data_IF_328144554737
#
_entry.id   IF_328144554737
#
_cell.length_a   1.000
_cell.length_b   1.000
_cell.length_c   1.000
_cell.angle_alpha   90.00
_cell.angle_beta   90.00
_cell.angle_gamma   90.00
#
_symmetry.space_group_name_H-M   'P 1'
#
loop_
_entity.id
_entity.type
_entity.pdbx_description
1 polymer ?
#
# COMPACT_ATOMS: atom_id res chain seq x y z
N UNK A 1 31.57 -23.20 -4.76
CA UNK A 1 30.17 -22.15 -6.07
C UNK A 1 29.38 -23.42 -5.76
N UNK A 2 28.02 -23.17 -4.39
CA UNK A 2 26.63 -23.73 -4.42
C UNK A 2 25.74 -22.51 -3.99
N UNK A 3 24.89 -22.32 -4.97
CA UNK A 3 24.24 -20.52 -4.48
C UNK A 3 23.11 -21.54 -3.51
N UNK A 4 22.93 -20.58 -2.12
CA UNK A 4 21.72 -21.20 -1.61
C UNK A 4 21.00 -19.87 -1.76
N UNK A 5 20.45 -20.01 -3.07
CA UNK A 5 18.95 -19.65 -3.51
C UNK A 5 17.90 -19.44 -2.14
N UNK A 6 17.53 -18.36 -2.25
CA UNK A 6 16.17 -17.54 -1.07
C UNK A 6 15.38 -17.86 -0.69
N UNK A 7 15.29 -19.50 -0.17
CA UNK A 7 14.49 -20.18 0.52
C UNK A 7 14.62 -20.66 2.09
N UNK A 8 14.30 -20.20 2.70
CA UNK A 8 14.08 -20.50 4.42
C UNK A 8 14.63 -19.56 5.10
N UNK A 9 14.24 -18.46 5.97
CA UNK A 9 14.43 -17.75 6.95
C UNK A 9 13.49 -18.07 8.03
N UNK A 10 12.25 -18.27 7.91
CA UNK A 10 11.03 -17.89 8.84
C UNK A 10 9.98 -19.30 9.40
N UNK A 11 9.84 -19.54 10.44
CA UNK A 11 8.63 -20.55 10.41
C UNK A 11 7.38 -19.53 11.02
N UNK A 12 6.03 -21.16 10.48
CA UNK A 12 5.01 -20.56 10.70
C UNK A 12 4.52 -19.55 12.04
N UNK A 13 5.30 -20.07 13.48
CA UNK A 13 5.14 -19.22 14.24
C UNK A 13 5.45 -17.69 14.24
N UNK A 14 6.46 -17.45 13.93
CA UNK A 14 6.58 -15.97 13.85
C UNK A 14 5.58 -14.54 13.14
N UNK A 15 4.90 -15.54 12.63
CA UNK A 15 3.59 -14.70 11.79
C UNK A 15 2.58 -14.36 13.43
N UNK A 16 2.52 -14.96 14.29
CA UNK A 16 1.53 -14.87 15.14
C UNK A 16 1.99 -14.05 16.40
N UNK A 17 3.30 -13.55 16.83
CA UNK A 17 3.90 -12.54 17.70
C UNK A 17 4.11 -11.12 17.53
N UNK A 18 4.21 -11.04 16.29
CA UNK A 18 4.12 -9.59 15.77
C UNK A 18 3.04 -9.07 15.13
N UNK A 19 2.11 -8.65 15.91
CA UNK A 19 1.06 -7.77 15.25
C UNK A 19 1.08 -7.45 13.75
N UNK A 20 2.06 -6.81 13.03
CA UNK A 20 2.56 -7.07 11.34
C UNK A 20 3.79 -6.95 11.59
N UNK A 21 4.01 -7.99 11.26
CA UNK A 21 5.33 -8.91 10.38
C UNK A 21 6.22 -8.03 9.31
N UNK A 22 7.30 -7.18 9.39
CA UNK A 22 7.18 -6.18 8.13
C UNK A 22 8.89 -6.81 7.62
N UNK A 23 8.89 -7.36 6.84
CA UNK A 23 10.45 -8.08 6.30
C UNK A 23 10.67 -6.72 5.90
N UNK A 24 12.39 -7.03 6.03
CA UNK A 24 13.15 -5.66 5.73
C UNK A 24 13.35 -6.43 4.10
N UNK A 25 12.40 -5.39 3.27
CA UNK A 25 12.31 -5.88 1.76
C UNK A 25 13.72 -4.91 0.94
N UNK A 26 13.58 -5.50 0.21
CA UNK A 26 14.80 -4.31 -0.81
C UNK A 26 13.82 -3.64 -1.43
N UNK A 27 14.44 -2.19 -1.70
CA UNK A 27 13.75 -1.51 -2.10
C UNK A 27 13.37 -1.36 -3.90
N UNK A 28 13.47 -2.75 -4.27
CA UNK A 28 12.91 -2.93 -5.62
C UNK A 28 11.57 -3.77 -5.48
N UNK A 29 11.71 -4.55 -4.25
CA UNK A 29 10.62 -5.35 -3.44
C UNK A 29 9.86 -4.44 -3.14
N UNK A 30 9.86 -3.60 -2.55
CA UNK A 30 8.90 -2.62 -1.68
C UNK A 30 8.42 -1.77 -2.90
N UNK A 31 8.79 -1.38 -4.13
CA UNK A 31 8.14 -1.17 -5.47
C UNK A 31 6.86 -2.05 -6.50
N UNK A 32 7.84 -3.51 -5.95
CA UNK A 32 6.63 -4.17 -6.88
C UNK A 32 5.73 -4.66 -5.66
N UNK A 33 5.94 -4.45 -4.35
CA UNK A 33 4.26 -4.64 -3.41
C UNK A 33 3.70 -3.18 -3.48
N UNK A 34 4.08 -2.25 -3.82
CA UNK A 34 3.50 -0.27 -4.07
C UNK A 34 2.34 -0.69 -5.69
N UNK A 35 3.00 -1.54 -6.57
CA UNK A 35 2.84 -1.66 -8.00
C UNK A 35 1.66 -2.79 -7.43
N UNK A 36 1.67 -3.99 -6.57
CA UNK A 36 0.31 -4.94 -6.47
C UNK A 36 -0.19 -4.34 -5.41
N UNK A 37 -0.30 -3.49 -4.46
CA UNK A 37 -1.06 -2.74 -3.60
C UNK A 37 -2.33 -1.76 -4.59
N UNK A 38 -1.30 -0.68 -5.48
CA UNK A 38 -2.09 -0.15 -6.48
C UNK A 38 -3.39 -1.15 -7.93
N UNK A 39 -2.83 -2.19 -8.29
CA UNK A 39 -4.15 -3.38 -8.59
C UNK A 39 -4.78 -3.65 -7.75
N UNK A 40 -4.05 -4.09 -6.65
CA UNK A 40 -5.29 -4.86 -5.91
C UNK A 40 -6.85 -3.49 -5.44
N UNK A 41 -6.03 -2.20 -5.38
CA UNK A 41 -6.79 -1.19 -5.07
C UNK A 41 -8.14 -1.16 -5.96
N UNK A 42 -7.45 -1.17 -7.59
CA UNK A 42 -8.37 -1.41 -8.70
C UNK A 42 -9.31 -2.00 -8.58
N UNK A 43 -8.97 -3.50 -8.04
CA UNK A 43 -10.15 -5.22 -8.39
C UNK A 43 -10.96 -4.80 -6.92
N UNK A 44 -10.36 -4.19 -6.11
CA UNK A 44 -11.24 -3.89 -4.90
C UNK A 44 -12.62 -2.80 -5.23
N UNK A 45 -12.38 -2.28 -6.32
CA UNK A 45 -14.01 -1.22 -6.65
C UNK A 45 -15.38 -2.28 -6.63
N UNK A 46 -14.93 -3.45 -7.05
CA UNK A 46 -16.79 -4.31 -7.29
C UNK A 46 -17.26 -4.39 -5.46
N UNK A 47 -16.07 -4.36 -4.58
CA UNK A 47 -16.38 -4.33 -3.31
C UNK A 47 -16.94 -3.61 -2.73
N UNK A 48 -16.67 -2.00 -3.07
CA UNK A 48 -17.13 -0.89 -2.44
C UNK A 48 -18.61 -0.83 -3.80
N UNK A 49 -18.49 -1.22 -4.65
CA UNK A 49 -20.06 -1.06 -5.71
C UNK A 49 -21.20 -1.88 -4.69
N UNK A 50 -20.76 -2.96 -4.44
CA UNK A 50 -21.61 -4.38 -3.77
C UNK A 50 -21.86 -3.72 -1.85
N UNK A 51 -20.90 -2.63 -1.57
CA UNK A 51 -21.28 -2.26 -0.10
C UNK A 51 -21.00 -2.99 1.09
N UNK A 52 -19.82 -3.67 0.31
CA UNK A 52 -19.26 -5.17 1.08
C UNK A 52 -17.87 -4.46 1.80
N UNK A 53 -18.87 -3.49 3.66
CA UNK A 53 -17.89 -2.77 4.04
C UNK A 53 -16.76 -3.19 4.63
N UNK A 54 -17.34 -4.08 5.33
CA UNK A 54 -16.16 -5.06 6.41
C UNK A 54 -14.66 -5.79 5.32
N UNK A 55 -15.06 -5.92 4.04
CA UNK A 55 -14.33 -6.83 3.56
C UNK A 55 -12.91 -5.42 2.72
N UNK A 56 -14.26 -4.25 2.20
CA UNK A 56 -12.86 -3.18 2.31
C UNK A 56 -12.28 -2.26 3.28
N UNK A 57 -13.00 -2.60 4.44
CA UNK A 57 -12.59 -1.92 5.46
C UNK A 57 -10.97 -2.76 6.15
N UNK A 58 -11.18 -4.31 6.08
CA UNK A 58 -10.12 -5.08 6.16
C UNK A 58 -9.13 -5.17 5.19
N UNK A 59 -10.00 -5.38 3.67
CA UNK A 59 -8.68 -5.09 2.68
C UNK A 59 -7.59 -3.75 3.03
N UNK A 60 -8.00 -2.21 3.17
CA UNK A 60 -7.93 -1.16 3.09
C UNK A 60 -6.59 -1.27 4.07
N UNK A 61 -7.15 -1.58 5.57
CA UNK A 61 -5.95 -1.77 6.84
C UNK A 61 -4.79 -3.16 6.35
N UNK A 62 -5.17 -3.96 5.77
CA UNK A 62 -4.16 -4.84 5.71
C UNK A 62 -2.97 -4.07 4.89
N UNK A 63 -3.21 -3.91 3.41
CA UNK A 63 -2.30 -2.89 2.86
C UNK A 63 -2.02 -1.48 3.36
N UNK A 64 -2.37 -0.64 3.86
CA UNK A 64 -2.15 0.46 4.77
C UNK A 64 -0.63 -0.16 6.10
N UNK A 65 -0.49 -1.41 6.55
CA UNK A 65 0.10 -1.86 7.33
C UNK A 65 1.56 -1.36 7.22
N UNK A 66 1.88 -1.68 5.96
CA UNK A 66 3.02 -2.45 5.18
C UNK A 66 3.49 -0.69 4.38
N UNK A 67 2.67 0.16 3.95
CA UNK A 67 2.82 1.06 3.27
C UNK A 67 3.75 2.35 3.33
N UNK A 68 3.64 2.47 4.62
CA UNK A 68 4.92 3.64 5.38
C UNK A 68 6.14 2.95 5.47
N UNK A 69 6.58 1.66 5.10
CA UNK A 69 7.43 1.13 5.15
C UNK A 69 7.92 1.04 3.89
N UNK A 70 7.18 0.52 2.88
CA UNK A 70 7.34 0.41 1.76
C UNK A 70 7.76 1.64 1.20
N UNK A 71 6.85 2.89 1.62
CA UNK A 71 7.36 4.34 0.56
C UNK A 71 8.73 4.70 0.93
N UNK A 72 9.36 4.64 2.39
CA UNK A 72 10.35 4.65 3.12
C UNK A 72 11.52 3.93 2.05
N UNK A 73 11.66 3.09 2.01
CA UNK A 73 12.48 1.91 1.28
C UNK A 73 12.57 2.52 -0.42
N UNK A 74 11.28 2.22 -1.10
CA UNK A 74 11.21 2.64 -3.01
C UNK A 74 11.87 4.13 -2.59
N UNK A 75 11.35 5.00 -1.68
CA UNK A 75 12.16 6.75 -1.83
C UNK A 75 13.82 6.50 -2.61
N UNK A 76 14.34 5.07 -2.15
CA UNK A 76 16.30 4.88 -2.38
C UNK A 76 15.92 4.94 -3.84
N UNK A 77 15.24 4.42 -4.59
CA UNK A 77 14.86 4.32 -6.16
C UNK A 77 14.68 5.86 -7.14
N UNK A 78 14.63 6.78 -6.24
CA UNK A 78 13.83 7.78 -6.46
C UNK A 78 15.51 8.81 -6.89
N UNK A 79 15.75 9.35 -8.01
CA UNK A 79 16.48 10.39 -8.38
C UNK A 79 16.18 11.74 -7.07
N UNK A 80 17.53 12.33 -6.48
CA UNK A 80 17.07 13.43 -5.43
C UNK A 80 16.52 14.51 -6.63
N UNK A 81 16.01 14.78 -7.22
CA UNK A 81 15.23 16.15 -7.82
C UNK A 81 14.20 15.63 -8.02
N UNK A 82 13.96 14.64 -7.78
CA UNK A 82 12.08 14.02 -7.91
C UNK A 82 11.79 13.66 -6.12
N UNK A 83 13.12 13.81 -5.35
CA UNK A 83 12.60 13.22 -3.93
C UNK A 83 11.34 14.42 -3.33
N UNK A 84 11.39 15.63 -3.58
CA UNK A 84 10.29 16.55 -2.90
C UNK A 84 8.84 15.98 -3.50
N UNK A 85 9.32 15.99 -4.84
CA UNK A 85 7.24 15.42 -5.38
C UNK A 85 7.29 14.11 -4.74
N UNK A 86 8.02 13.02 -5.00
CA UNK A 86 7.87 11.61 -4.37
C UNK A 86 6.80 11.95 -2.85
N UNK A 87 7.74 12.72 -2.12
CA UNK A 87 7.63 12.73 -0.40
C UNK A 87 5.83 13.63 -0.70
N UNK A 88 6.00 14.42 -1.36
CA UNK A 88 4.16 15.19 -1.33
C UNK A 88 3.12 13.64 -1.99
N UNK A 89 3.51 13.47 -2.96
CA UNK A 89 2.12 12.20 -3.36
C UNK A 89 2.47 10.83 -2.45
N UNK A 90 3.57 10.68 -1.47
CA UNK A 90 3.74 9.38 -0.85
C UNK A 90 3.17 9.75 0.46
N UNK A 91 2.87 11.14 1.19
CA UNK A 91 2.21 11.95 2.51
C UNK A 91 0.78 11.65 1.55
N UNK A 92 0.21 11.86 0.42
CA UNK A 92 -1.40 11.99 -0.54
C UNK A 92 -1.64 10.85 -0.20
N UNK A 93 -0.85 9.86 -0.47
CA UNK A 93 -1.16 8.37 -0.58
C UNK A 93 -1.55 8.14 1.20
N UNK A 94 -0.91 8.27 1.99
CA UNK A 94 -1.42 7.74 3.10
C UNK A 94 -2.66 8.23 4.15
N UNK A 95 -2.51 9.84 3.54
CA UNK A 95 -3.45 10.73 4.38
C UNK A 95 -5.10 10.45 3.42
N UNK A 96 -5.01 10.41 2.28
CA UNK A 96 -5.87 9.70 1.63
C UNK A 96 -6.69 7.90 1.78
N UNK A 97 -5.39 7.36 2.00
CA UNK A 97 -6.15 5.86 2.74
C UNK A 97 -6.55 6.19 3.79
N UNK A 98 -5.88 7.02 4.79
CA UNK A 98 -6.64 7.23 6.39
C UNK A 98 -8.01 7.86 6.42
N UNK A 99 -8.37 8.93 5.17
CA UNK A 99 -9.94 9.46 5.55
C UNK A 99 -10.43 8.06 4.53
N UNK A 100 -10.10 7.03 3.72
CA UNK A 100 -11.05 6.40 2.94
C UNK A 100 -10.97 5.12 4.03
N UNK A 101 -10.18 4.67 5.22
CA UNK A 101 -10.66 3.92 6.18
C UNK A 101 -11.62 4.47 6.80
N UNK A 102 -11.83 5.98 7.44
CA UNK A 102 -12.94 6.62 8.00
C UNK A 102 -13.85 6.72 7.71
N UNK A 103 -13.92 6.52 6.15
CA UNK A 103 -15.69 6.78 5.82
C UNK A 103 -16.39 5.31 5.63
N UNK A 104 -15.60 4.46 4.85
CA UNK A 104 -15.52 3.11 4.50
C UNK A 104 -16.46 2.42 6.31
N UNK A 105 -15.37 2.84 7.20
CA UNK A 105 -15.89 2.40 8.72
C UNK A 105 -17.77 3.12 9.08
N UNK A 106 -17.67 4.07 8.94
CA UNK A 106 -18.78 4.96 8.72
C UNK A 106 -19.92 5.00 7.76
N UNK A 107 -20.40 4.16 6.85
CA UNK A 107 -20.72 3.37 5.25
C UNK A 107 -20.85 5.28 5.13
N UNK A 108 -19.82 5.72 4.97
CA UNK A 108 -20.44 6.92 3.89
C UNK A 108 -20.18 6.95 2.29
N UNK A 109 -21.18 6.61 1.32
CA UNK A 109 -21.03 6.37 0.24
C UNK A 109 -20.16 7.13 -0.65
N UNK A 110 -20.66 8.18 -0.43
CA UNK A 110 -19.99 8.96 -1.38
C UNK A 110 -18.40 9.69 -0.84
N UNK A 111 -18.45 10.00 0.03
CA UNK A 111 -16.81 9.81 0.24
C UNK A 111 -16.36 8.87 0.85
N UNK A 112 -16.36 7.57 0.96
CA UNK A 112 -15.96 6.43 0.38
C UNK A 112 -15.49 6.19 -1.30
N UNK A 113 -16.04 6.57 -1.97
CA UNK A 113 -15.93 6.79 -3.48
C UNK A 113 -14.67 7.44 -3.50
N UNK A 114 -15.03 9.05 -2.88
CA UNK A 114 -14.03 10.20 -3.45
C UNK A 114 -13.18 9.79 -3.05
N UNK A 115 -12.60 9.10 -1.88
CA UNK A 115 -11.23 8.91 -0.91
C UNK A 115 -10.68 7.64 -1.73
N UNK A 116 -11.71 7.21 -2.54
CA UNK A 116 -10.91 5.90 -3.14
C UNK A 116 -10.45 6.27 -4.32
N UNK A 117 -11.45 7.11 -5.14
CA UNK A 117 -10.83 7.24 -6.13
C UNK A 117 -9.19 8.49 -6.27
N UNK A 118 -9.47 9.44 -5.08
CA UNK A 118 -8.04 10.26 -4.61
C UNK A 118 -7.06 8.88 -4.56
N UNK A 119 -7.21 8.50 -3.45
CA UNK A 119 -5.92 7.90 -3.44
C UNK A 119 -5.63 6.72 -4.53
N UNK A 120 -6.25 5.73 -5.62
CA UNK A 120 -5.94 5.33 -6.68
C UNK A 120 -5.36 6.28 -7.54
N UNK A 121 -5.67 7.91 -8.14
CA UNK A 121 -4.97 8.37 -8.23
C UNK A 121 -3.38 8.63 -7.94
N UNK A 122 -3.74 8.67 -6.71
CA UNK A 122 -2.38 9.23 -5.88
C UNK A 122 -1.50 8.32 -5.81
N UNK A 123 -1.32 6.50 -6.09
CA UNK A 123 -0.76 5.30 -5.86
C UNK A 123 -0.55 5.61 -7.91
N UNK A 124 -1.73 6.29 -8.66
CA UNK A 124 -0.70 6.23 -10.13
C UNK A 124 -0.27 6.83 -10.12
N UNK A 125 -0.04 8.08 -9.65
CA UNK A 125 1.35 9.05 -9.59
C UNK A 125 2.18 8.74 -8.89
N UNK A 126 1.96 8.42 -7.97
CA UNK A 126 3.01 7.50 -7.29
C UNK A 126 4.18 6.55 -8.02
N UNK A 127 3.46 5.54 -8.41
CA UNK A 127 3.84 4.32 -9.52
C UNK A 127 4.51 4.89 -10.92
N UNK A 128 4.01 5.68 -11.02
CA UNK A 128 4.84 6.48 -12.23
C UNK A 128 6.27 7.42 -11.65
N UNK A 129 6.29 7.89 -10.39
CA UNK A 129 7.89 8.65 -10.35
C UNK A 129 8.72 6.93 -9.80
N UNK A 130 8.02 5.74 -9.87
CA UNK A 130 8.66 4.56 -9.37
C UNK A 130 9.12 3.69 -10.95
N UNK A 131 8.81 4.32 -11.99
CA UNK A 131 9.03 3.96 -13.34
C UNK A 131 11.06 3.78 -13.73
#
# INVERSE_FOLDING_TARGET
MEEINGQQRWGTRSFIKEKYFQPQLSPEESVARIRQTTEGLREMRHMLETMSWRYVMFYIRLKSAYLDSDLKNAMSTVPDDQRKSYVKTANDVVDNMSELDRYVRSPKVYESYLYYEKTLKSLDELVAMLA
#
